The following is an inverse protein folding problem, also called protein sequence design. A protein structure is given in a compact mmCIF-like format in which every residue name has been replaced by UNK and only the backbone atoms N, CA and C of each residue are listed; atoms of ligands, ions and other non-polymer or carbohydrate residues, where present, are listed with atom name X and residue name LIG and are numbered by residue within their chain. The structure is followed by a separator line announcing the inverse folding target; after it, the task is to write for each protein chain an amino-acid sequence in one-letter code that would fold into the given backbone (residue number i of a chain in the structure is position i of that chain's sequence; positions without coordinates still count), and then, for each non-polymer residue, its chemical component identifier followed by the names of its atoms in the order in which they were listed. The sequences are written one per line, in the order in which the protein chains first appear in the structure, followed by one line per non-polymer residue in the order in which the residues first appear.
data_IF_937867011108
#
_entry.id   IF_937867011108
#
_cell.length_a   1.000
_cell.length_b   1.000
_cell.length_c   1.000
_cell.angle_alpha   90.00
_cell.angle_beta   90.00
_cell.angle_gamma   90.00
#
_symmetry.space_group_name_H-M   'P 1'
#
loop_
_entity.id
_entity.type
_entity.pdbx_description
1 polymer ?
#
# COMPACT_ATOMS: atom_id res chain seq x y z
N UNK A 1 -7.72 29.08 9.10
CA UNK A 1 -8.84 27.86 9.54
C UNK A 1 -8.76 26.27 9.50
N UNK A 2 -9.22 25.54 10.55
CA UNK A 2 -9.35 24.38 10.65
C UNK A 2 -10.60 23.51 10.13
N UNK A 3 -10.42 22.33 10.05
CA UNK A 3 -12.00 21.31 9.56
C UNK A 3 -13.11 21.59 10.39
N UNK A 4 -12.58 21.82 11.81
CA UNK A 4 -13.66 22.42 12.64
C UNK A 4 -14.76 23.73 12.93
N UNK A 5 -13.59 24.50 12.59
CA UNK A 5 -13.85 25.96 12.26
C UNK A 5 -14.81 26.13 10.81
N UNK A 6 -14.85 25.21 9.83
CA UNK A 6 -15.55 25.39 8.87
C UNK A 6 -16.97 24.18 9.13
N UNK A 7 -17.10 23.11 9.72
CA UNK A 7 -18.05 22.72 10.23
C UNK A 7 -18.83 23.58 11.04
N UNK A 8 -18.09 24.22 12.06
CA UNK A 8 -19.28 24.92 13.03
C UNK A 8 -19.74 25.91 12.12
N UNK A 9 -19.12 26.84 11.19
CA UNK A 9 -19.70 27.75 10.54
C UNK A 9 -20.83 27.33 9.00
N UNK A 10 -20.95 25.93 9.07
CA UNK A 10 -22.01 25.37 8.15
C UNK A 10 -22.93 25.07 9.31
N UNK A 11 -23.07 24.75 10.39
CA UNK A 11 -23.73 24.30 11.33
C UNK A 11 -24.76 25.81 11.73
N UNK A 12 -24.06 26.31 11.69
CA UNK A 12 -24.26 27.97 11.89
C UNK A 12 -25.67 27.88 10.51
N UNK A 13 -24.65 27.81 9.70
CA UNK A 13 -25.69 28.19 7.93
C UNK A 13 -24.66 29.74 7.53
N UNK A 14 -23.21 30.02 7.46
CA UNK A 14 -22.98 31.08 7.62
C UNK A 14 -23.11 30.17 5.89
N UNK A 15 -23.35 31.44 5.33
CA UNK A 15 -23.73 31.82 3.19
C UNK A 15 -21.93 30.82 2.97
N UNK A 16 -21.06 31.55 3.65
CA UNK A 16 -19.85 31.90 2.74
C UNK A 16 -19.37 29.83 2.99
N UNK A 17 -19.52 29.50 4.09
CA UNK A 17 -19.38 27.97 4.58
C UNK A 17 -20.21 27.09 3.61
N UNK A 18 -21.47 27.43 3.33
CA UNK A 18 -22.19 26.81 2.72
C UNK A 18 -21.61 26.49 0.77
N UNK A 19 -21.33 28.20 0.61
CA UNK A 19 -20.66 28.04 -0.89
C UNK A 19 -19.37 27.03 -1.26
N UNK A 20 -18.51 27.18 0.06
CA UNK A 20 -17.40 26.38 0.23
C UNK A 20 -17.39 24.59 -0.32
N UNK A 21 -18.29 24.86 0.68
CA UNK A 21 -19.09 23.40 0.71
C UNK A 21 -19.88 23.02 -0.82
N UNK A 22 -20.04 23.56 -1.70
CA UNK A 22 -20.66 23.47 -2.91
C UNK A 22 -19.54 23.05 -3.71
N UNK A 23 -18.49 24.28 -3.91
CA UNK A 23 -17.35 24.41 -4.42
C UNK A 23 -16.46 23.14 -4.71
N UNK A 24 -16.25 22.12 -3.17
CA UNK A 24 -15.35 21.76 -2.83
C UNK A 24 -16.11 20.45 -3.31
N UNK A 25 -17.31 19.82 -3.56
CA UNK A 25 -18.43 18.58 -4.17
C UNK A 25 -18.18 18.91 -6.11
N UNK A 26 -17.92 20.32 -6.12
CA UNK A 26 -17.83 20.22 -7.45
C UNK A 26 -16.47 20.16 -8.32
N UNK A 27 -15.73 20.64 -6.95
CA UNK A 27 -13.82 20.63 -7.70
C UNK A 27 -13.51 18.71 -7.53
N UNK A 28 -14.24 18.30 -6.52
CA UNK A 28 -13.93 16.32 -6.57
C UNK A 28 -14.61 16.23 -7.39
N UNK A 29 -15.53 16.58 -8.08
CA UNK A 29 -16.57 15.96 -9.25
C UNK A 29 -15.72 15.77 -10.34
N UNK A 30 -14.80 17.11 -11.23
CA UNK A 30 -14.42 17.47 -11.97
C UNK A 30 -12.77 17.39 -12.47
N UNK A 31 -12.31 16.71 -11.51
CA UNK A 31 -11.09 16.30 -11.50
C UNK A 31 -9.92 17.96 -12.07
N UNK A 32 -10.36 18.95 -11.12
CA UNK A 32 -9.51 20.41 -11.82
C UNK A 32 -8.57 20.04 -10.51
N UNK A 33 -7.45 20.24 -10.15
CA UNK A 33 -6.76 20.28 -9.22
C UNK A 33 -6.01 21.67 -8.60
N UNK A 34 -6.87 22.60 -8.94
CA UNK A 34 -6.77 24.10 -8.70
C UNK A 34 -7.61 24.49 -7.50
N UNK A 35 -6.64 24.54 -6.22
CA UNK A 35 -7.01 24.99 -4.52
C UNK A 35 -7.74 23.75 -4.07
N UNK A 36 -7.28 22.86 -3.73
CA UNK A 36 -8.12 21.56 -2.23
C UNK A 36 -7.34 22.96 -1.31
N UNK A 37 -8.74 23.23 -0.53
CA UNK A 37 -8.39 24.03 1.00
C UNK A 37 -6.84 23.50 1.53
N UNK A 38 -6.27 24.44 2.65
CA UNK A 38 -4.99 23.42 3.13
C UNK A 38 -4.92 22.54 3.57
N UNK A 39 -6.29 22.52 4.30
CA UNK A 39 -7.06 21.08 5.88
C UNK A 39 -7.09 19.86 5.16
N UNK A 40 -7.99 20.06 3.68
CA UNK A 40 -8.04 18.73 2.88
C UNK A 40 -6.47 17.97 2.50
N UNK A 41 -5.45 18.50 2.19
CA UNK A 41 -4.22 18.48 2.00
C UNK A 41 -3.56 17.61 2.69
N UNK A 42 -3.86 18.11 4.45
CA UNK A 42 -3.25 17.95 5.51
C UNK A 42 -3.52 16.59 5.91
N UNK A 43 -5.23 16.91 5.87
CA UNK A 43 -5.94 14.92 5.92
C UNK A 43 -5.76 14.02 5.44
N UNK A 44 -5.32 14.15 3.92
CA UNK A 44 -5.00 13.17 2.63
C UNK A 44 -3.42 12.59 3.31
N UNK A 45 -2.65 13.99 3.80
CA UNK A 45 -1.48 13.39 4.06
C UNK A 45 -1.32 12.51 5.60
N UNK A 46 -2.03 13.18 6.27
CA UNK A 46 -2.12 12.02 7.45
C UNK A 46 -2.33 10.84 7.18
N UNK A 47 -3.45 10.25 6.27
CA UNK A 47 -4.03 9.20 5.70
C UNK A 47 -2.62 8.58 5.46
N UNK A 48 -2.04 8.79 4.58
CA UNK A 48 -0.67 9.04 3.45
C UNK A 48 0.00 7.96 4.18
N UNK A 49 0.37 8.75 5.36
CA UNK A 49 1.55 8.71 6.24
C UNK A 49 1.89 7.47 7.38
N UNK A 50 -0.39 6.86 7.60
CA UNK A 50 -0.57 5.66 8.57
C UNK A 50 -0.25 4.47 7.47
N UNK A 51 -0.47 4.92 5.80
CA UNK A 51 -0.63 3.23 5.38
C UNK A 51 0.80 2.88 4.84
N UNK A 52 1.16 1.99 5.77
CA UNK A 52 2.87 1.82 5.35
C UNK A 52 3.09 0.86 4.13
N UNK A 53 2.03 0.36 4.37
CA UNK A 53 2.08 -0.80 3.49
C UNK A 53 1.90 -0.52 2.04
N UNK A 54 0.18 0.18 2.30
CA UNK A 54 -0.21 0.93 0.92
C UNK A 54 0.56 1.43 0.12
N UNK A 55 1.32 2.29 0.66
CA UNK A 55 2.21 3.30 0.05
C UNK A 55 4.15 2.58 -0.66
N UNK A 56 3.81 1.23 -0.29
CA UNK A 56 4.84 0.13 -1.41
C UNK A 56 4.52 0.26 -2.59
N UNK A 57 2.88 -0.11 -2.95
CA UNK A 57 2.62 -0.92 -4.01
C UNK A 57 2.31 0.92 -4.78
N UNK A 58 1.47 0.55 -6.31
CA UNK A 58 1.38 1.42 -7.21
C UNK A 58 -0.49 1.05 -6.38
N UNK A 59 -0.37 2.86 -6.67
CA UNK A 59 -1.91 3.30 -6.33
C UNK A 59 -2.37 4.27 -8.08
N UNK A 60 -3.56 3.96 -7.98
CA UNK A 60 -4.82 4.27 -9.37
C UNK A 60 -6.19 4.51 -8.94
N UNK A 61 -6.75 5.45 -10.20
CA UNK A 61 -8.10 5.92 -9.57
C UNK A 61 -9.18 4.62 -9.90
N UNK A 62 -9.99 5.04 -9.20
CA UNK A 62 -10.99 4.24 -9.19
C UNK A 62 -12.25 4.86 -11.02
N UNK A 63 -12.22 4.17 -11.69
CA UNK A 63 -14.02 4.46 -12.37
C UNK A 63 -14.86 4.95 -11.83
N UNK A 64 -15.10 6.47 -12.32
CA UNK A 64 -16.31 7.37 -11.96
C UNK A 64 -17.78 6.13 -11.89
N UNK A 65 -17.73 4.94 -12.92
CA UNK A 65 -19.09 4.07 -12.80
C UNK A 65 -18.49 2.54 -12.65
N UNK A 66 -19.38 2.15 -12.21
CA UNK A 66 -19.31 0.30 -11.66
C UNK A 66 -19.06 0.11 -10.46
N UNK A 67 -19.12 -1.08 -10.16
CA UNK A 67 -19.15 -1.96 -8.90
C UNK A 67 -18.09 -2.58 -9.07
N UNK A 68 -17.51 -2.71 -9.88
CA UNK A 68 -16.37 -3.19 -10.41
C UNK A 68 -15.17 -2.64 -11.23
N UNK A 69 -14.32 -3.24 -10.53
CA UNK A 69 -13.07 -2.49 -11.46
C UNK A 69 -12.23 -3.93 -12.51
N UNK A 70 -12.17 -4.29 -13.80
CA UNK A 70 -11.77 -4.46 -14.77
C UNK A 70 -10.41 -4.49 -14.67
N UNK A 71 -9.38 -5.41 -15.24
CA UNK A 71 -8.04 -4.84 -15.57
C UNK A 71 -7.45 -6.36 -16.60
N UNK A 72 -6.83 -6.09 -17.09
CA UNK A 72 -6.24 -6.91 -18.33
C UNK A 72 -4.85 -7.58 -17.72
N UNK A 73 -4.73 -8.72 -17.54
CA UNK A 73 -3.48 -9.40 -17.58
C UNK A 73 -3.16 -9.88 -18.74
N UNK A 74 -1.83 -10.19 -18.78
CA UNK A 74 -1.07 -10.86 -19.88
C UNK A 74 -1.46 -12.49 -19.71
N UNK A 75 -2.52 -13.14 -20.61
CA UNK A 75 -2.80 -14.10 -20.17
C UNK A 75 -1.41 -15.34 -21.10
N UNK A 76 -0.82 -14.98 -22.53
CA UNK A 76 0.23 -15.79 -22.84
C UNK A 76 1.27 -15.05 -23.44
N UNK A 77 1.98 -14.84 -23.60
CA UNK A 77 3.07 -14.15 -24.46
C UNK A 77 4.09 -14.88 -25.00
N UNK A 78 4.00 -15.30 -26.40
CA UNK A 78 4.75 -15.64 -27.47
C UNK A 78 5.33 -15.06 -27.94
N UNK A 79 5.70 -13.62 -27.25
CA UNK A 79 6.72 -12.57 -27.97
C UNK A 79 7.88 -13.02 -28.21
N UNK A 80 8.65 -12.64 -29.11
CA UNK A 80 10.14 -13.12 -29.17
C UNK A 80 10.68 -12.30 -30.41
N UNK A 81 12.19 -11.64 -29.66
CA UNK A 81 12.98 -11.17 -30.91
C UNK A 81 14.12 -12.12 -31.22
N UNK A 82 14.37 -12.66 -32.06
CA UNK A 82 15.65 -12.83 -32.75
C UNK A 82 16.34 -12.55 -33.83
N UNK A 83 17.68 -12.36 -33.93
CA UNK A 83 18.59 -12.44 -34.94
C UNK A 83 18.02 -12.57 -36.46
N UNK A 84 18.01 -12.34 -37.24
CA UNK A 84 17.51 -12.35 -38.58
C UNK A 84 18.86 -13.54 -38.91
N UNK A 85 18.49 -14.22 -39.82
CA UNK A 85 19.41 -15.65 -39.67
C UNK A 85 20.28 -14.90 -41.22
N UNK A 86 19.58 -14.25 -42.07
CA UNK A 86 19.62 -14.26 -43.72
C UNK A 86 18.62 -12.87 -43.78
N UNK A 87 19.27 -11.74 -44.52
CA UNK A 87 18.38 -10.64 -45.10
C UNK A 87 17.44 -11.12 -46.34
N UNK A 88 16.35 -10.94 -45.97
CA UNK A 88 14.97 -10.99 -46.71
C UNK A 88 14.25 -12.64 -45.45
N UNK A 89 14.81 -12.91 -44.93
CA UNK A 89 13.81 -14.15 -43.87
C UNK A 89 13.20 -13.68 -43.08
N UNK A 90 12.10 -14.08 -42.55
CA UNK A 90 10.93 -13.86 -42.43
C UNK A 90 11.00 -13.99 -40.65
N UNK A 91 10.95 -12.53 -39.75
CA UNK A 91 11.28 -12.00 -38.47
C UNK A 91 10.21 -13.54 -37.50
N UNK A 92 10.52 -13.52 -36.21
CA UNK A 92 9.80 -14.28 -35.48
C UNK A 92 8.84 -13.64 -34.99
N UNK A 93 7.16 -14.67 -35.36
CA UNK A 93 6.30 -13.72 -35.34
C UNK A 93 5.95 -14.22 -33.48
N UNK A 94 5.52 -13.68 -33.03
CA UNK A 94 4.97 -13.41 -31.69
C UNK A 94 3.19 -12.66 -31.36
N UNK A 95 2.41 -13.15 -30.58
CA UNK A 95 1.08 -13.19 -30.04
C UNK A 95 1.07 -12.94 -28.99
N UNK A 96 0.97 -11.85 -28.29
CA UNK A 96 0.31 -11.77 -26.79
C UNK A 96 -1.28 -11.74 -26.66
N UNK A 97 -1.74 -12.75 -25.96
CA UNK A 97 -3.55 -12.94 -25.77
C UNK A 97 -3.26 -12.04 -24.24
N UNK A 98 -4.87 -11.24 -23.99
CA UNK A 98 -4.59 -10.79 -22.74
C UNK A 98 -6.16 -11.64 -22.30
N UNK A 99 -6.03 -11.98 -21.10
CA UNK A 99 -7.48 -12.22 -19.95
C UNK A 99 -7.74 -10.79 -19.56
N UNK A 100 -9.08 -10.59 -19.19
CA UNK A 100 -9.71 -9.34 -18.44
C UNK A 100 -10.34 -10.42 -17.03
N UNK A 101 -9.39 -9.81 -16.00
CA UNK A 101 -9.80 -9.95 -14.79
C UNK A 101 -10.95 -8.96 -14.28
N UNK A 102 -11.81 -8.97 -12.91
CA UNK A 102 -12.34 -8.21 -12.18
C UNK A 102 -12.42 -8.62 -10.79
N UNK A 103 -12.44 -7.19 -9.85
CA UNK A 103 -12.07 -7.15 -8.17
C UNK A 103 -13.68 -6.17 -8.37
N UNK A 104 -14.27 -6.96 -7.73
CA UNK A 104 -15.14 -5.63 -6.53
C UNK A 104 -14.79 -4.52 -5.81
N UNK A 105 -15.62 -3.41 -6.38
CA UNK A 105 -15.04 -2.23 -5.14
C UNK A 105 -15.68 -2.07 -4.15
N UNK A 106 -14.95 -2.44 -2.69
CA UNK A 106 -15.13 -2.26 -1.61
C UNK A 106 -15.94 -0.85 -0.79
N UNK A 107 -16.98 -0.59 -0.08
CA UNK A 107 -17.17 0.76 0.41
C UNK A 107 -16.44 0.97 1.87
N UNK A 108 -15.93 1.28 2.21
CA UNK A 108 -14.92 1.99 3.84
C UNK A 108 -15.37 2.80 4.19
N UNK A 109 -16.02 3.05 5.51
CA UNK A 109 -16.47 4.27 5.97
C UNK A 109 -16.90 4.27 7.51
N UNK A 110 -17.12 5.13 8.18
CA UNK A 110 -17.55 5.34 9.48
C UNK A 110 -18.27 6.57 9.70
N UNK A 111 -19.30 6.70 10.90
CA UNK A 111 -19.62 7.78 10.80
C UNK A 111 -20.00 7.85 12.84
N UNK A 112 -19.67 9.39 12.76
CA UNK A 112 -19.78 9.88 14.48
C UNK A 112 -20.82 10.73 14.68
N UNK A 113 -21.55 10.86 15.50
CA UNK A 113 -23.02 11.57 15.71
C UNK A 113 -22.62 12.32 17.21
N UNK A 114 -22.70 13.62 16.89
CA UNK A 114 -22.58 14.48 17.89
C UNK A 114 -24.01 15.48 18.56
N UNK A 115 -24.02 15.92 19.68
CA UNK A 115 -25.35 16.73 19.81
C UNK A 115 -24.80 17.68 19.68
N UNK A 116 -25.93 18.97 18.83
CA UNK A 116 -25.70 20.24 18.66
C UNK A 116 -25.52 21.44 19.83
N UNK A 117 -25.78 20.72 21.05
CA UNK A 117 -25.22 21.23 22.37
C UNK A 117 -23.48 21.08 22.62
N UNK A 118 -22.95 20.48 22.19
CA UNK A 118 -21.59 19.80 21.95
C UNK A 118 -20.89 20.77 21.11
N UNK A 119 -21.61 20.65 19.87
CA UNK A 119 -21.36 21.80 18.82
C UNK A 119 -20.58 22.86 19.05
N UNK A 120 -22.08 23.43 19.49
CA UNK A 120 -22.29 25.08 19.83
C UNK A 120 -21.10 25.41 21.10
N UNK A 121 -21.12 24.47 21.82
CA UNK A 121 -20.67 25.11 23.13
C UNK A 121 -19.43 24.56 23.66
N UNK A 122 -18.85 23.15 22.83
CA UNK A 122 -17.49 22.84 22.54
C UNK A 122 -16.24 23.73 22.24
N UNK A 123 -15.18 23.75 22.54
CA UNK A 123 -14.24 24.11 21.98
C UNK A 123 -13.50 23.35 20.68
N UNK A 124 -13.33 24.38 19.14
CA UNK A 124 -12.72 23.88 18.05
C UNK A 124 -11.71 22.67 18.05
N UNK A 125 -11.34 22.67 19.06
CA UNK A 125 -9.56 21.81 19.39
C UNK A 125 -10.50 19.86 19.39
N UNK A 126 -11.90 20.15 20.12
CA UNK A 126 -12.56 18.74 20.01
C UNK A 126 -13.06 17.94 19.21
N UNK A 127 -13.69 19.08 18.49
CA UNK A 127 -14.40 18.26 16.84
C UNK A 127 -13.33 18.03 15.79
N UNK A 128 -12.34 18.49 15.87
CA UNK A 128 -10.90 18.35 15.16
C UNK A 128 -10.45 16.80 15.87
N UNK A 129 -10.44 17.18 16.77
CA UNK A 129 -9.68 15.62 17.64
C UNK A 129 -10.66 14.55 17.44
N UNK A 130 -12.50 14.48 17.15
CA UNK A 130 -13.16 13.49 16.63
C UNK A 130 -13.28 13.36 15.19
N UNK A 131 -13.18 14.16 14.69
CA UNK A 131 -12.69 13.89 12.93
C UNK A 131 -11.41 13.50 12.86
N UNK A 132 -10.25 13.80 13.61
CA UNK A 132 -9.27 13.44 13.13
C UNK A 132 -9.18 11.27 13.44
N UNK A 133 -10.12 11.06 14.98
CA UNK A 133 -9.79 9.98 15.11
C UNK A 133 -10.58 9.07 14.49
N UNK A 134 -11.57 9.59 13.34
CA UNK A 134 -12.72 8.91 12.45
C UNK A 134 -11.98 8.44 11.08
N UNK A 135 -11.20 9.67 10.75
CA UNK A 135 -10.06 9.28 9.56
C UNK A 135 -8.97 8.42 9.94
N UNK A 136 -8.16 8.52 11.02
CA UNK A 136 -7.45 7.48 11.49
C UNK A 136 -8.12 5.95 11.67
N UNK A 137 -9.47 6.05 12.03
CA UNK A 137 -9.81 4.51 11.83
C UNK A 137 -10.56 4.40 10.23
N UNK A 138 -10.55 5.22 9.80
CA UNK A 138 -10.58 4.93 7.73
C UNK A 138 -9.10 4.09 7.36
N UNK A 139 -8.40 5.27 7.48
CA UNK A 139 -7.12 4.23 7.36
C UNK A 139 -6.69 3.22 7.85
N UNK A 140 -6.68 2.63 8.62
CA UNK A 140 -6.43 1.61 9.93
C UNK A 140 -7.01 0.63 8.79
N UNK A 141 -7.89 1.14 8.58
CA UNK A 141 -9.30 0.02 7.78
C UNK A 141 -8.38 -0.56 5.96
N UNK A 142 -8.52 1.09 5.59
CA UNK A 142 -7.67 0.29 4.39
C UNK A 142 -6.93 -0.31 4.20
N UNK A 143 -5.81 -0.07 4.76
CA UNK A 143 -4.32 -0.51 5.27
C UNK A 143 -5.05 -1.78 5.27
N UNK A 144 -5.50 -2.26 6.02
CA UNK A 144 -5.76 -3.68 7.09
C UNK A 144 -6.01 -4.99 5.72
N UNK A 145 -7.10 -3.86 5.42
CA UNK A 145 -7.45 -4.91 3.90
C UNK A 145 -6.43 -4.84 2.68
N UNK A 146 -5.35 -4.14 2.55
CA UNK A 146 -4.78 -4.06 1.81
C UNK A 146 -3.48 -5.65 1.86
N UNK A 147 -3.28 -5.08 3.62
CA UNK A 147 -2.54 -6.39 4.01
C UNK A 147 -3.02 -7.33 3.60
N UNK A 148 -3.72 -7.41 4.41
CA UNK A 148 -4.88 -9.16 4.25
C UNK A 148 -4.74 -9.50 2.58
N UNK A 149 -4.69 -8.64 1.23
CA UNK A 149 -5.01 -9.02 0.64
C UNK A 149 -3.69 -9.74 0.08
N UNK A 150 -2.47 -8.23 0.30
CA UNK A 150 -0.98 -9.08 0.22
C UNK A 150 -0.18 -10.12 0.82
N UNK A 151 -0.56 -10.46 1.99
CA UNK A 151 -0.71 -11.44 3.01
C UNK A 151 -0.74 -12.77 2.25
N UNK A 152 -2.26 -13.03 1.85
CA UNK A 152 -2.58 -13.97 1.56
C UNK A 152 -2.47 -14.49 0.20
N UNK A 153 -1.98 -13.03 -0.91
CA UNK A 153 -1.12 -13.06 -2.08
C UNK A 153 0.27 -14.02 -2.33
N UNK A 154 0.96 -13.03 -1.14
CA UNK A 154 2.28 -13.89 -1.07
C UNK A 154 2.53 -15.39 -0.36
N UNK A 155 1.19 -15.91 0.43
CA UNK A 155 1.43 -17.03 1.01
C UNK A 155 1.17 -18.02 0.23
N UNK A 156 -0.27 -17.65 -0.72
CA UNK A 156 -0.45 -18.36 -1.80
C UNK A 156 0.27 -18.63 -3.01
N UNK A 157 1.32 -17.56 -3.59
CA UNK A 157 2.59 -17.85 -3.77
C UNK A 157 3.80 -18.95 -3.29
N UNK A 158 3.93 -18.77 -2.19
CA UNK A 158 4.81 -19.66 -1.26
C UNK A 158 4.37 -20.99 -1.16
N UNK A 159 3.36 -21.07 -1.06
CA UNK A 159 3.00 -22.06 -0.52
C UNK A 159 2.31 -23.12 -1.97
N UNK A 160 2.35 -22.98 -2.75
CA UNK A 160 1.92 -23.47 -4.25
C UNK A 160 2.36 -24.38 -4.85
N UNK A 161 2.26 -25.46 -4.62
CA UNK A 161 3.42 -26.77 -5.39
C UNK A 161 4.23 -26.27 -6.87
N UNK A 162 3.78 -25.42 -7.74
CA UNK A 162 4.46 -25.63 -8.99
C UNK A 162 4.35 -24.23 -9.06
N UNK A 163 4.94 -23.46 -8.02
CA UNK A 163 5.19 -21.50 -8.57
C UNK A 163 6.25 -21.70 -8.74
N UNK A 164 6.95 -21.16 -10.47
CA UNK A 164 8.56 -21.11 -10.19
C UNK A 164 9.06 -19.65 -10.14
N UNK A 165 8.09 -18.91 -9.43
CA UNK A 165 8.01 -17.70 -8.78
C UNK A 165 8.86 -17.30 -7.29
N UNK A 166 8.53 -19.03 -7.25
CA UNK A 166 9.29 -19.13 -5.44
C UNK A 166 10.45 -19.00 -5.26
N UNK A 167 11.23 -18.72 -4.18
CA UNK A 167 12.69 -19.21 -3.73
C UNK A 167 12.55 -19.94 -2.81
N UNK A 168 13.20 -20.69 -2.80
CA UNK A 168 13.62 -22.07 -1.57
C UNK A 168 15.16 -21.75 -0.49
N UNK A 169 14.85 -21.32 0.00
CA UNK A 169 15.67 -20.97 1.21
C UNK A 169 16.49 -22.20 1.53
N UNK A 170 18.06 -22.41 1.42
CA UNK A 170 18.77 -22.96 2.07
C UNK A 170 18.97 -23.65 3.03
N UNK A 171 18.34 -22.61 4.33
CA UNK A 171 18.35 -23.41 5.44
C UNK A 171 16.51 -23.02 6.22
N UNK A 172 16.54 -23.20 7.45
CA UNK A 172 15.56 -22.88 8.51
C UNK A 172 16.08 -21.68 8.44
N UNK A 173 14.89 -20.43 8.78
CA UNK A 173 15.02 -18.81 9.47
C UNK A 173 16.13 -19.17 10.67
N UNK A 174 16.08 -19.41 11.50
CA UNK A 174 17.08 -19.89 12.42
C UNK A 174 18.61 -19.39 12.11
N UNK A 175 18.75 -20.73 10.97
CA UNK A 175 20.57 -20.69 10.37
C UNK A 175 20.53 -20.32 9.05
N UNK A 176 19.82 -19.18 8.70
CA UNK A 176 20.33 -18.66 7.90
C UNK A 176 21.46 -17.65 8.12
N UNK A 177 22.44 -17.68 7.07
CA UNK A 177 23.24 -16.69 6.81
C UNK A 177 23.72 -16.03 6.14
N UNK A 178 24.69 -14.81 6.31
CA UNK A 178 24.74 -13.67 5.09
C UNK A 178 24.63 -14.09 3.90
N UNK A 179 25.70 -15.21 4.27
CA UNK A 179 26.21 -15.87 2.69
C UNK A 179 25.09 -16.54 1.61
N UNK A 180 23.91 -17.28 2.51
CA UNK A 180 22.70 -17.47 2.60
C UNK A 180 21.53 -16.47 1.74
N UNK A 181 21.57 -15.48 2.53
CA UNK A 181 20.63 -14.25 1.87
C UNK A 181 21.45 -13.57 0.82
N UNK A 182 22.75 -13.92 1.23
CA UNK A 182 23.41 -12.81 -0.34
C UNK A 182 23.41 -13.84 -2.01
N UNK A 183 23.22 -15.17 -1.52
CA UNK A 183 22.71 -16.05 -2.92
C UNK A 183 21.38 -15.77 -2.84
N UNK A 184 20.55 -15.77 -1.86
CA UNK A 184 18.48 -15.39 -2.48
C UNK A 184 18.17 -14.64 -2.98
N UNK A 185 18.90 -13.05 -2.67
CA UNK A 185 19.10 -11.99 -3.55
C UNK A 185 19.41 -11.91 -4.78
N UNK A 186 20.47 -12.88 -5.21
CA UNK A 186 21.12 -13.04 -6.67
C UNK A 186 19.97 -14.15 -7.06
N UNK A 187 19.40 -14.60 -6.58
CA UNK A 187 18.29 -15.94 -7.49
C UNK A 187 16.94 -15.14 -7.52
N UNK A 188 16.69 -14.35 -6.49
CA UNK A 188 15.74 -13.28 -6.64
C UNK A 188 15.95 -12.25 -7.73
N UNK A 189 17.31 -11.84 -7.80
CA UNK A 189 17.54 -10.60 -8.77
C UNK A 189 17.69 -11.56 -10.50
N UNK A 190 18.08 -12.69 -11.01
CA UNK A 190 18.18 -12.99 -12.33
C UNK A 190 16.46 -13.48 -12.34
N UNK A 191 15.65 -13.92 -11.33
CA UNK A 191 14.68 -14.68 -11.48
C UNK A 191 13.53 -13.01 -12.01
N UNK A 192 13.86 -12.29 -11.81
CA UNK A 192 13.49 -10.92 -11.77
C UNK A 192 13.56 -10.55 -13.14
N UNK A 193 15.30 -10.60 -13.32
CA UNK A 193 15.47 -10.47 -15.31
C UNK A 193 14.51 -11.07 -15.74
N UNK A 194 14.61 -12.89 -16.07
CA UNK A 194 13.85 -13.58 -16.40
C UNK A 194 12.29 -13.36 -16.86
N UNK A 195 11.12 -12.49 -15.61
CA UNK A 195 10.54 -12.05 -15.76
C UNK A 195 10.28 -10.53 -15.83
N UNK A 196 11.48 -10.02 -16.35
CA UNK A 196 11.21 -8.75 -16.30
C UNK A 196 10.45 -7.82 -15.90
N UNK A 197 10.49 -8.05 -14.26
CA UNK A 197 10.09 -7.01 -13.28
C UNK A 197 11.31 -6.66 -12.63
N UNK A 198 10.74 -5.41 -12.03
CA UNK A 198 11.76 -4.64 -10.87
C UNK A 198 11.55 -4.86 -9.51
N UNK A 199 12.34 -5.78 -9.05
CA UNK A 199 12.64 -5.91 -7.45
C UNK A 199 13.18 -4.32 -7.03
N UNK A 200 12.13 -4.13 -5.93
CA UNK A 200 12.36 -2.73 -5.29
C UNK A 200 12.75 -2.91 -3.96
N UNK A 201 12.44 -4.17 -3.17
CA UNK A 201 12.54 -3.82 -1.51
C UNK A 201 12.24 -5.25 -1.07
N UNK A 202 12.58 -5.67 -0.10
CA UNK A 202 12.23 -7.18 0.01
C UNK A 202 11.35 -6.68 1.49
N UNK A 203 10.43 -7.30 1.53
CA UNK A 203 9.45 -7.08 2.90
C UNK A 203 9.56 -8.54 3.55
N UNK A 204 9.45 -8.02 4.60
CA UNK A 204 9.61 -9.11 5.92
C UNK A 204 8.39 -9.02 7.33
N UNK A 205 8.40 -9.99 7.14
CA UNK A 205 7.68 -10.23 8.85
C UNK A 205 8.50 -10.12 9.99
N UNK A 206 7.92 -9.33 11.37
CA UNK A 206 8.70 -9.28 12.51
C UNK A 206 10.08 -10.37 13.04
N UNK A 207 9.99 -11.59 12.84
CA UNK A 207 10.71 -12.58 13.02
C UNK A 207 11.95 -12.71 11.85
N UNK A 208 11.37 -12.45 10.71
CA UNK A 208 12.31 -12.31 10.02
C UNK A 208 13.23 -11.32 10.03
N UNK A 209 12.73 -10.09 10.14
CA UNK A 209 13.68 -9.16 10.96
C UNK A 209 14.37 -9.03 11.86
N UNK A 210 13.71 -9.59 12.88
CA UNK A 210 14.96 -9.89 14.11
C UNK A 210 15.87 -11.25 14.22
N UNK A 211 15.67 -11.97 12.90
CA UNK A 211 16.69 -12.85 12.39
C UNK A 211 17.82 -12.00 11.69
N UNK A 212 17.12 -10.51 10.63
CA UNK A 212 18.41 -10.23 9.60
C UNK A 212 19.03 -9.48 10.74
N UNK A 213 18.72 -8.69 12.17
CA UNK A 213 19.28 -7.89 12.95
C UNK A 213 19.89 -8.70 13.45
N UNK A 214 19.98 -9.62 13.84
CA UNK A 214 20.98 -10.96 14.72
C UNK A 214 22.65 -11.10 14.14
N UNK A 215 22.04 -11.18 12.66
CA UNK A 215 22.98 -11.37 11.71
C UNK A 215 24.60 -10.97 12.10
N UNK A 216 25.49 -11.84 12.44
CA UNK A 216 27.15 -11.33 12.63
C UNK A 216 27.77 -11.60 11.38
N UNK A 217 28.91 -10.72 11.02
CA UNK A 217 29.86 -11.32 10.68
C UNK A 217 31.08 -10.89 11.38
N UNK A 218 31.73 -11.71 11.23
CA UNK A 218 33.55 -12.15 12.48
C UNK A 218 33.28 -11.23 13.88
N UNK A 219 31.79 -11.44 14.27
CA UNK A 219 31.34 -11.11 15.79
C UNK A 219 30.70 -9.46 15.40
N UNK A 220 30.93 -8.86 14.97
CA UNK A 220 30.23 -7.32 14.58
C UNK A 220 28.64 -7.84 13.80
N UNK A 221 27.85 -6.55 14.74
CA UNK A 221 26.20 -7.23 13.85
C UNK A 221 26.58 -6.32 12.47
N UNK A 222 26.13 -6.98 11.86
CA UNK A 222 25.86 -6.82 10.91
C UNK A 222 24.86 -5.66 10.06
N UNK A 223 23.96 -5.17 10.86
CA UNK A 223 23.09 -4.01 11.34
C UNK A 223 23.51 -3.11 11.62
N UNK A 224 23.82 -2.12 11.72
CA UNK A 224 24.00 -1.15 12.73
C UNK A 224 23.08 -0.44 13.40
N UNK A 225 22.86 -0.33 14.49
CA UNK A 225 21.21 0.17 15.38
C UNK A 225 21.93 2.13 15.75
N UNK A 226 23.08 2.14 15.57
CA UNK A 226 23.53 3.37 16.04
C UNK A 226 23.80 4.63 15.27
N UNK A 227 23.74 4.54 14.00
CA UNK A 227 23.62 5.20 12.74
C UNK A 227 24.98 5.84 12.30
N UNK A 228 26.20 5.82 12.87
CA UNK A 228 27.58 6.69 13.21
C UNK A 228 28.63 6.06 12.58
N UNK A 229 28.33 4.60 12.40
CA UNK A 229 29.60 3.73 11.40
C UNK A 229 29.71 3.91 9.63
N UNK A 230 30.86 4.21 9.39
CA UNK A 230 31.33 4.46 8.07
C UNK A 230 31.38 2.87 7.48
N UNK A 231 31.34 1.39 8.59
CA UNK A 231 31.69 0.42 7.98
C UNK A 231 30.72 -0.81 8.05
N UNK A 232 29.63 0.18 8.23
CA UNK A 232 28.15 -1.24 8.04
C UNK A 232 27.40 -1.06 7.03
N UNK A 233 27.52 -2.64 6.24
CA UNK A 233 26.99 -2.79 4.90
C UNK A 233 25.09 -2.68 5.08
N UNK A 234 24.49 -2.22 6.25
CA UNK A 234 23.28 -1.86 6.75
C UNK A 234 22.85 -1.54 7.39
N UNK A 235 22.12 -0.08 6.68
CA UNK A 235 21.26 0.74 7.80
C UNK A 235 19.68 0.54 8.06
N UNK A 236 19.57 0.84 9.39
CA UNK A 236 18.33 0.43 10.34
C UNK A 236 17.59 1.68 10.52
N UNK A 237 16.45 2.47 10.05
CA UNK A 237 15.82 2.97 10.79
C UNK A 237 14.24 2.70 11.55
N UNK A 238 14.50 3.00 12.69
CA UNK A 238 13.46 2.75 13.48
C UNK A 238 12.19 3.36 13.43
N UNK A 239 11.90 4.50 13.09
CA UNK A 239 10.87 5.38 12.91
C UNK A 239 10.13 5.02 11.69
N UNK A 240 10.98 4.19 10.56
CA UNK A 240 9.94 3.94 9.50
C UNK A 240 10.01 2.22 9.63
N UNK A 241 10.47 1.43 10.44
CA UNK A 241 10.71 0.11 10.29
C UNK A 241 11.45 -0.24 9.06
N UNK A 242 12.20 0.40 8.57
CA UNK A 242 12.98 0.25 7.10
C UNK A 242 14.52 0.03 7.64
N UNK A 243 15.17 -0.10 6.41
CA UNK A 243 16.88 -0.76 6.41
C UNK A 243 17.37 -0.82 5.45
N UNK A 244 18.22 -0.99 4.98
CA UNK A 244 18.50 -1.43 3.80
C UNK A 244 20.08 -2.52 3.79
N UNK A 245 19.41 -3.89 3.06
CA UNK A 245 20.22 -5.13 3.77
C UNK A 245 21.32 -5.37 2.19
N UNK A 246 22.72 -5.52 2.24
CA UNK A 246 23.19 -5.18 0.80
C UNK A 246 22.99 -4.50 -0.24
N UNK A 247 22.77 -2.98 0.28
CA UNK A 247 21.85 -2.06 -0.81
C UNK A 247 20.24 -2.38 -0.95
N UNK A 248 19.51 -3.51 -0.57
CA UNK A 248 18.41 -3.62 -1.08
C UNK A 248 17.65 -3.35 0.39
N UNK A 249 16.39 -1.97 0.13
CA UNK A 249 15.82 -1.93 0.52
C UNK A 249 14.81 -2.61 1.45
N UNK A 250 15.28 -3.31 2.71
CA UNK A 250 14.14 -4.39 3.46
C UNK A 250 13.09 -3.19 4.59
N UNK A 251 11.95 -4.05 4.23
CA UNK A 251 10.83 -3.27 5.11
C UNK A 251 10.33 -3.98 5.71
N UNK A 252 9.73 -3.81 6.89
CA UNK A 252 8.85 -4.99 7.83
C UNK A 252 7.70 -4.47 7.69
N UNK A 253 6.96 -5.91 7.27
CA UNK A 253 5.24 -6.04 7.20
C UNK A 253 4.89 -5.48 8.05
N UNK A 254 4.38 -5.07 9.13
CA UNK A 254 3.54 -5.15 10.27
C UNK A 254 2.01 -6.22 9.90
N UNK A 255 2.22 -7.60 11.25
CA UNK A 255 1.58 -8.33 11.28
C UNK A 255 1.32 -9.23 10.23
N UNK A 256 2.75 -9.39 9.40
CA UNK A 256 2.63 -10.35 8.36
C UNK A 256 2.83 -12.02 9.06
N UNK A 257 2.19 -12.62 8.67
CA UNK A 257 2.43 -14.34 9.07
C UNK A 257 3.60 -14.55 9.47
N UNK A 258 4.08 -14.92 10.17
CA UNK A 258 5.55 -15.72 10.73
C UNK A 258 6.38 -16.22 9.61
N UNK A 259 7.36 -16.25 9.34
CA UNK A 259 8.32 -16.59 8.13
C UNK A 259 8.19 -15.80 7.07
N UNK A 260 7.54 -15.04 6.93
CA UNK A 260 7.00 -14.29 5.72
C UNK A 260 7.97 -13.45 5.47
N UNK A 261 8.86 -13.60 4.07
CA UNK A 261 9.91 -12.83 3.29
C UNK A 261 9.02 -12.87 1.67
N UNK A 262 9.29 -11.88 1.21
CA UNK A 262 8.82 -11.59 -0.25
C UNK A 262 9.68 -10.52 -0.64
N UNK A 263 10.23 -10.70 -2.07
CA UNK A 263 11.02 -9.68 -2.77
C UNK A 263 9.36 -8.93 -3.50
N UNK A 264 9.69 -7.42 -3.66
CA UNK A 264 8.42 -7.15 -3.99
C UNK A 264 8.89 -5.91 -4.82
N UNK A 265 8.07 -6.08 -6.51
CA UNK A 265 7.99 -4.77 -7.04
C UNK A 265 6.39 -4.19 -6.90
N UNK A 266 6.55 -2.93 -6.74
CA UNK A 266 5.45 -2.30 -6.52
C UNK A 266 4.47 -2.19 -7.79
N UNK A 267 4.43 -2.39 -8.85
CA UNK A 267 3.73 -2.71 -10.22
C UNK A 267 2.71 -4.20 -9.89
N UNK A 268 3.38 -5.28 -8.89
CA UNK A 268 2.89 -6.42 -8.66
C UNK A 268 1.30 -6.04 -8.27
N UNK A 269 0.90 -4.90 -7.14
CA UNK A 269 -0.28 -5.12 -7.02
C UNK A 269 -0.62 -3.53 -6.72
N UNK A 270 -1.59 -3.47 -7.35
CA UNK A 270 -2.38 -1.56 -7.58
C UNK A 270 -3.73 -1.69 -6.74
N UNK A 271 -3.87 -0.64 -5.87
CA UNK A 271 -4.53 -0.33 -5.08
C UNK A 271 -5.31 0.74 -5.96
N UNK A 272 -6.54 0.80 -6.02
CA UNK A 272 -7.28 1.68 -6.66
C UNK A 272 -8.17 2.35 -6.07
N UNK A 273 -8.08 3.95 -5.49
CA UNK A 273 -8.94 4.46 -4.70
C UNK A 273 -9.96 5.65 -5.34
N UNK A 274 -11.23 5.98 -4.86
CA UNK A 274 -11.84 7.10 -5.38
C UNK A 274 -11.43 8.32 -4.82
N UNK A 275 -9.67 9.29 -4.86
CA UNK A 275 -9.40 9.94 -5.25
C UNK A 275 -9.60 10.70 -3.42
N UNK A 276 -10.02 9.80 -2.34
CA UNK A 276 -9.60 9.94 -0.99
C UNK A 276 -10.79 10.02 -0.79
N UNK A 277 -10.84 10.08 1.40
CA UNK A 277 -12.20 10.23 1.94
C UNK A 277 -13.42 11.33 1.46
N UNK A 278 -14.38 11.12 1.42
CA UNK A 278 -15.89 11.79 1.26
C UNK A 278 -16.25 11.97 2.54
N UNK A 279 -16.79 13.34 2.66
CA UNK A 279 -17.60 13.72 3.97
C UNK A 279 -18.47 14.21 3.90
N UNK A 280 -19.53 13.78 4.97
CA UNK A 280 -21.21 13.96 4.69
C UNK A 280 -21.17 14.69 5.94
N UNK A 281 -22.12 14.98 5.92
CA UNK A 281 -22.76 15.51 7.52
C UNK A 281 -24.53 15.78 7.11
N UNK A 282 -24.91 15.16 8.29
CA UNK A 282 -26.52 14.89 8.45
C UNK A 282 -27.19 15.55 9.75
N UNK A 283 -28.33 16.53 9.77
CA UNK A 283 -28.34 17.31 10.79
C UNK A 283 -30.17 16.46 11.12
N UNK A 284 -30.30 15.63 12.64
CA UNK A 284 -31.94 15.27 12.45
C UNK A 284 -32.16 16.43 13.99
N UNK A 285 -33.07 17.23 13.41
CA UNK A 285 -33.62 17.93 14.00
C UNK A 285 -34.64 17.81 15.34
N UNK A 286 -34.87 16.54 14.96
CA UNK A 286 -36.05 16.24 16.06
C UNK A 286 -35.07 15.91 17.32
N UNK A 287 -33.98 15.57 17.31
CA UNK A 287 -32.81 14.80 18.31
C UNK A 287 -31.39 16.26 18.35
N UNK A 288 -31.85 16.88 17.79
CA UNK A 288 -30.62 18.46 17.97
C UNK A 288 -28.97 17.59 17.78
N UNK A 289 -29.43 16.32 16.79
CA UNK A 289 -28.11 16.11 17.29
C UNK A 289 -27.06 16.18 15.13
N UNK A 290 -26.50 15.97 14.57
CA UNK A 290 -25.95 16.22 13.57
C UNK A 290 -24.79 14.79 13.32
N UNK A 291 -24.40 14.20 12.48
CA UNK A 291 -23.95 12.94 12.16
C UNK A 291 -23.01 13.46 10.94
N UNK A 292 -21.77 12.84 10.71
CA UNK A 292 -20.16 13.37 10.54
C UNK A 292 -20.04 11.48 9.72
N UNK A 293 -19.84 11.59 8.56
CA UNK A 293 -19.67 10.17 8.23
C UNK A 293 -18.41 10.76 7.07
N UNK A 294 -17.37 9.72 7.26
CA UNK A 294 -16.29 9.57 6.55
C UNK A 294 -16.04 8.31 6.08
N UNK A 295 -16.33 7.95 4.32
CA UNK A 295 -16.22 6.95 3.53
C UNK A 295 -15.52 7.28 2.37
N UNK A 296 -15.08 5.80 1.37
CA UNK A 296 -14.74 6.31 0.42
C UNK A 296 -14.23 4.53 -0.18
N UNK A 297 -14.09 4.44 -1.48
CA UNK A 297 -14.24 3.07 -2.45
C UNK A 297 -12.71 2.79 -2.70
N UNK A 298 -12.90 1.68 -2.69
CA UNK A 298 -11.27 1.11 -2.98
C UNK A 298 -11.41 -0.31 -3.07
N UNK A 299 -10.46 -0.78 -4.24
CA UNK A 299 -10.37 -2.10 -4.83
C UNK A 299 -8.52 -2.27 -4.95
N UNK A 300 -8.49 -3.69 -4.73
CA UNK A 300 -7.27 -4.00 -4.10
C UNK A 300 -6.81 -5.52 -5.12
N UNK A 301 -6.21 -5.31 -6.20
CA UNK A 301 -5.77 -6.67 -7.20
C UNK A 301 -4.23 -6.85 -7.54
N UNK A 302 -3.52 -8.00 -7.35
CA UNK A 302 -2.73 -8.50 -8.13
C UNK A 302 -2.37 -8.36 -9.80
N UNK A 303 -2.48 -7.39 -10.04
CA UNK A 303 -2.16 -6.73 -11.44
C UNK A 303 -0.81 -8.02 -12.06
N UNK A 304 0.66 -7.88 -11.72
CA UNK A 304 1.63 -9.01 -11.70
C UNK A 304 1.67 -9.89 -10.96
N UNK A 305 1.29 -10.95 -11.13
CA UNK A 305 1.86 -11.89 -9.46
C UNK A 305 3.30 -11.96 -10.05
N UNK A 306 3.77 -12.27 -10.79
CA UNK A 306 5.56 -12.57 -11.08
C UNK A 306 6.29 -11.75 -10.35
N UNK A 307 5.84 -10.31 -10.17
CA UNK A 307 6.34 -9.41 -8.85
C UNK A 307 6.57 -9.55 -8.20
N UNK A 308 5.81 -10.42 -7.63
CA UNK A 308 5.95 -10.73 -5.86
C UNK A 308 6.90 -12.17 -6.03
N UNK A 309 8.28 -12.45 -5.62
CA UNK A 309 8.92 -13.39 -5.47
C UNK A 309 8.81 -13.94 -3.83
N UNK A 310 8.36 -14.87 -3.23
CA UNK A 310 8.08 -15.27 -2.10
C UNK A 310 9.18 -15.58 -1.50
N UNK A 311 9.63 -16.20 -0.50
CA UNK A 311 11.18 -17.30 0.24
C UNK A 311 10.06 -17.93 0.66
N UNK A 312 10.49 -19.09 0.79
CA UNK A 312 9.95 -20.45 1.65
C UNK A 312 11.66 -21.21 2.35
N UNK A 313 11.20 -21.01 3.46
CA UNK A 313 12.54 -21.49 4.59
C UNK A 313 11.82 -22.90 4.79
N UNK A 314 13.41 -23.73 4.76
CA UNK A 314 12.94 -24.90 5.54
C UNK A 314 12.14 -25.26 6.59
N UNK A 315 11.16 -26.20 6.58
CA UNK A 315 10.75 -26.46 7.93
C UNK A 315 11.98 -26.81 9.07
N UNK A 316 11.75 -26.38 10.41
CA UNK A 316 12.59 -26.64 11.61
C UNK A 316 12.46 -28.18 11.74
#
# INVERSE_FOLDING_TARGET
RTAGDYLQALSRGDEAAVQLMHECRDLIATGDTGNTSAWIADDLRLIEMRRKVTNILTHDTLPDKGMTMEYNVVSTDTTGVTKQAKEGDALKFGKVTFGTKSVSIDTYGGYTTMSRQVIERSTTPMLNTALAALRNAYAKATETAVRDYLYTTIAGQRDATSNPNKLDAPATLANMTIDNWATLIMDAAELADDRNVNLTRLGVSKDVMASLIDLKDSGSRFFDLSGDGSDTIGDFDLTGIAGKFLRLPVQMLPKAPAGTACFIDPESVTVWESGGPTQLSDGDPTKLTENYSVYGYMAVAATNVDGLIPVKFKAA
#
